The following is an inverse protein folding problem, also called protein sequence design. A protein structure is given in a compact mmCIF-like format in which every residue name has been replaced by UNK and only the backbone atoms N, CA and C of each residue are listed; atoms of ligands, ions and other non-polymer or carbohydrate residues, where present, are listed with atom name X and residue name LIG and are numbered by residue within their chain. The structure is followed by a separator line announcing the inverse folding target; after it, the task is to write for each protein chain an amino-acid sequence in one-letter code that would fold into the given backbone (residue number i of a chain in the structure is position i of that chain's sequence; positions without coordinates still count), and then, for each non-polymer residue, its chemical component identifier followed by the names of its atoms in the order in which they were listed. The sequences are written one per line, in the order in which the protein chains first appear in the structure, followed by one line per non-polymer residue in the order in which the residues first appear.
data_IF_486642672946
#
_entry.id   IF_486642672946
#
_cell.length_a   1.000
_cell.length_b   1.000
_cell.length_c   1.000
_cell.angle_alpha   90.00
_cell.angle_beta   90.00
_cell.angle_gamma   90.00
#
_symmetry.space_group_name_H-M   'P 1'
#
loop_
_entity.id
_entity.type
_entity.pdbx_description
1 polymer ?
#
# COMPACT_ATOMS: atom_id res chain seq x y z
N UNK A 1 39.37 7.76 11.12
CA UNK A 1 38.25 7.51 10.28
C UNK A 1 37.06 8.67 10.57
N UNK A 2 37.26 9.86 9.79
CA UNK A 2 36.34 10.90 9.85
C UNK A 2 34.88 10.61 8.97
N UNK A 3 33.90 9.73 9.32
CA UNK A 3 32.54 9.62 8.78
C UNK A 3 32.19 10.93 9.36
N UNK A 4 31.77 11.58 8.07
CA UNK A 4 31.05 12.53 8.47
C UNK A 4 29.46 11.96 8.09
N UNK A 5 29.09 11.35 8.75
CA UNK A 5 27.92 10.74 9.58
C UNK A 5 26.84 11.59 10.16
N UNK A 6 25.96 12.61 8.88
CA UNK A 6 25.01 12.63 9.35
C UNK A 6 24.28 11.13 9.58
N UNK A 7 24.13 10.69 10.84
CA UNK A 7 23.50 9.34 10.95
C UNK A 7 22.21 9.56 10.25
N UNK A 8 22.53 8.85 9.46
CA UNK A 8 21.14 8.28 8.15
C UNK A 8 21.58 6.54 7.99
N UNK A 9 20.62 5.92 8.55
CA UNK A 9 21.06 4.03 9.18
C UNK A 9 20.20 3.64 8.07
N UNK A 10 20.76 3.41 6.99
CA UNK A 10 20.49 2.20 6.23
C UNK A 10 19.28 1.93 5.74
N UNK A 11 17.31 2.11 6.03
CA UNK A 11 16.54 2.04 6.04
C UNK A 11 15.95 3.15 5.47
N UNK A 12 16.04 4.01 4.80
CA UNK A 12 15.61 5.51 3.77
C UNK A 12 16.21 5.30 2.38
N UNK A 13 16.74 4.08 1.94
CA UNK A 13 17.59 4.51 0.58
C UNK A 13 17.42 5.23 -0.75
N UNK A 14 16.18 5.79 -1.60
CA UNK A 14 15.47 6.50 -2.29
C UNK A 14 15.64 7.91 -2.13
N UNK A 15 15.41 8.67 -0.66
CA UNK A 15 15.69 10.15 -1.23
C UNK A 15 17.16 10.57 -0.87
N UNK A 16 18.12 10.33 -0.08
CA UNK A 16 19.51 10.27 0.37
C UNK A 16 19.92 9.63 -0.79
N UNK A 17 21.18 10.96 -1.54
CA UNK A 17 21.97 10.63 -2.13
C UNK A 17 23.43 9.47 -1.67
N UNK A 18 23.93 8.51 -2.15
CA UNK A 18 25.18 8.00 -2.28
C UNK A 18 26.07 8.80 -2.70
N UNK A 19 27.15 9.33 -2.31
CA UNK A 19 28.30 9.81 -3.30
C UNK A 19 29.74 9.43 -2.27
N UNK A 20 30.13 8.93 -3.23
CA UNK A 20 31.66 8.33 -2.89
C UNK A 20 32.99 9.90 -3.77
N UNK A 21 33.20 10.24 -2.52
CA UNK A 21 34.82 11.18 -3.36
C UNK A 21 35.96 11.19 -2.63
N UNK A 22 37.03 10.94 -3.50
CA UNK A 22 38.33 10.94 -3.10
C UNK A 22 38.77 12.04 -1.77
N UNK A 23 39.89 11.10 -0.38
CA UNK A 23 39.92 12.10 0.89
C UNK A 23 40.39 13.03 0.69
N UNK A 24 41.29 13.36 -0.23
CA UNK A 24 42.23 14.48 -0.84
C UNK A 24 41.60 15.51 -1.04
N UNK A 25 40.28 15.69 -1.96
CA UNK A 25 39.66 16.33 -2.23
C UNK A 25 38.52 17.13 -0.70
N UNK A 26 38.15 16.50 -0.09
CA UNK A 26 36.92 16.87 1.14
C UNK A 26 37.19 18.27 1.39
N UNK A 27 38.33 18.62 1.29
CA UNK A 27 38.53 20.44 2.33
C UNK A 27 38.36 21.55 0.94
N UNK A 28 37.98 20.68 -0.10
CA UNK A 28 37.55 21.83 -1.00
C UNK A 28 36.00 21.79 -1.49
N UNK A 29 34.71 21.12 -0.60
CA UNK A 29 34.05 20.69 -1.01
C UNK A 29 32.85 21.28 0.42
N UNK A 30 33.68 21.23 1.41
CA UNK A 30 33.12 21.87 2.53
C UNK A 30 31.73 23.25 2.50
N UNK A 31 32.18 23.96 1.12
CA UNK A 31 31.02 25.04 0.93
C UNK A 31 29.91 24.55 0.14
N UNK A 32 30.14 23.52 -0.67
CA UNK A 32 29.67 23.00 -1.75
C UNK A 32 28.22 22.10 -1.21
N UNK A 33 29.11 22.04 0.08
CA UNK A 33 28.00 20.77 0.60
C UNK A 33 26.82 21.67 1.23
N UNK A 34 27.34 22.79 1.36
CA UNK A 34 25.91 23.58 2.16
C UNK A 34 24.83 24.08 1.11
N UNK A 35 25.04 24.15 0.26
CA UNK A 35 24.18 24.61 -1.18
C UNK A 35 23.36 23.57 -1.32
N UNK A 36 23.48 22.20 -1.10
CA UNK A 36 22.40 20.82 -1.48
C UNK A 36 21.72 20.65 -0.61
N UNK A 37 20.38 20.98 -1.21
CA UNK A 37 18.80 21.05 -0.64
C UNK A 37 18.45 19.47 -0.06
N UNK A 38 19.50 18.66 -0.68
CA UNK A 38 18.81 17.13 -0.11
C UNK A 38 19.97 16.28 0.68
N UNK A 39 19.49 15.16 1.48
CA UNK A 39 20.15 14.34 2.79
C UNK A 39 21.08 14.10 1.70
N UNK A 40 22.74 13.99 1.76
CA UNK A 40 23.70 13.57 1.13
C UNK A 40 24.37 12.76 2.05
N UNK A 41 24.51 11.14 1.86
CA UNK A 41 26.01 10.36 2.69
C UNK A 41 26.81 10.37 1.74
N UNK A 42 27.62 11.01 2.31
CA UNK A 42 29.33 11.18 1.85
C UNK A 42 30.27 9.94 2.28
N UNK A 43 30.86 9.03 1.38
CA UNK A 43 31.48 8.46 1.86
C UNK A 43 33.25 8.58 0.90
N UNK A 44 34.20 8.30 1.60
CA UNK A 44 35.50 8.86 1.09
C UNK A 44 36.39 7.61 0.93
N UNK A 45 36.84 7.37 -0.20
CA UNK A 45 37.77 6.39 -0.30
C UNK A 45 39.52 6.96 -0.83
N UNK A 46 40.52 5.93 -0.53
CA UNK A 46 41.90 6.30 -0.68
C UNK A 46 41.80 5.23 -2.09
N UNK A 47 43.49 5.49 -2.67
CA UNK A 47 43.56 4.89 -4.01
C UNK A 47 43.39 3.12 -4.18
N UNK A 48 43.50 2.62 -2.59
CA UNK A 48 44.24 1.61 -2.47
C UNK A 48 42.43 0.55 -2.76
N UNK A 49 41.66 1.20 -1.96
CA UNK A 49 39.90 0.71 -1.16
C UNK A 49 38.63 0.95 -2.66
N UNK A 50 39.31 1.57 -3.65
CA UNK A 50 38.60 2.46 -4.59
C UNK A 50 37.42 1.78 -5.07
N UNK A 51 38.37 0.19 -4.99
CA UNK A 51 37.46 -0.74 -6.20
C UNK A 51 36.72 -1.66 -5.52
N UNK A 52 37.33 -1.78 -4.13
CA UNK A 52 36.46 -2.68 -3.48
C UNK A 52 34.49 -2.00 -2.63
N UNK A 53 34.98 -0.52 -2.51
CA UNK A 53 33.98 0.71 -2.40
C UNK A 53 32.85 0.42 -3.24
N UNK A 54 32.68 0.86 -4.66
CA UNK A 54 32.44 1.17 -5.40
C UNK A 54 31.57 -0.31 -5.52
N UNK A 55 32.23 -1.08 -5.48
CA UNK A 55 31.22 -2.72 -5.43
C UNK A 55 30.38 -2.97 -4.25
N UNK A 56 31.10 -2.52 -3.20
CA UNK A 56 30.03 -3.11 -1.61
C UNK A 56 28.45 -2.19 -1.59
N UNK A 57 28.28 -0.86 -2.53
CA UNK A 57 27.34 -0.35 -2.30
C UNK A 57 26.75 0.62 -3.39
N UNK A 58 25.38 0.81 -3.52
CA UNK A 58 25.12 1.40 -4.77
C UNK A 58 25.12 2.60 -4.54
N UNK A 59 26.15 3.42 -5.80
CA UNK A 59 26.56 5.13 -5.71
C UNK A 59 25.36 5.49 -6.46
N UNK A 60 25.21 6.61 -6.16
CA UNK A 60 24.48 7.71 -7.38
C UNK A 60 25.41 8.65 -8.03
N UNK A 61 26.60 9.19 -7.11
CA UNK A 61 27.72 9.65 -7.80
C UNK A 61 28.87 9.13 -7.11
N UNK A 62 29.98 9.05 -8.49
CA UNK A 62 31.32 8.75 -7.71
C UNK A 62 32.86 9.67 -8.44
N UNK A 63 32.67 10.00 -7.73
CA UNK A 63 34.17 11.35 -7.97
C UNK A 63 35.24 10.58 -8.10
N UNK A 64 35.93 9.84 -9.48
CA UNK A 64 36.71 8.85 -9.50
C UNK A 64 36.77 8.28 -11.03
N UNK A 65 37.76 7.71 -11.58
CA UNK A 65 37.75 6.85 -12.99
C UNK A 65 36.51 5.91 -12.91
N UNK A 66 35.72 6.15 -14.17
CA UNK A 66 34.90 5.22 -14.51
C UNK A 66 35.62 4.12 -14.71
N UNK A 67 35.59 2.73 -13.50
CA UNK A 67 36.73 1.59 -13.57
C UNK A 67 35.06 0.57 -14.43
N UNK A 68 33.96 0.56 -14.30
CA UNK A 68 32.66 -0.37 -14.55
C UNK A 68 31.62 0.24 -15.36
N UNK A 69 30.56 -0.66 -16.52
CA UNK A 69 29.51 -0.17 -16.68
C UNK A 69 28.60 -0.27 -15.59
N UNK A 70 28.29 0.82 -14.99
CA UNK A 70 26.94 0.94 -13.80
C UNK A 70 25.82 1.91 -14.49
N UNK A 71 24.99 1.13 -14.98
CA UNK A 71 23.94 2.09 -15.30
C UNK A 71 22.87 3.48 -14.72
N UNK A 72 23.07 3.32 -13.37
CA UNK A 72 22.42 4.27 -12.81
C UNK A 72 23.80 5.13 -11.79
N UNK A 73 24.85 5.31 -11.95
CA UNK A 73 26.21 5.86 -11.28
C UNK A 73 26.71 6.87 -12.21
N UNK A 74 26.64 7.96 -11.86
CA UNK A 74 27.37 9.07 -12.28
C UNK A 74 28.90 9.20 -12.01
N UNK A 75 30.03 8.70 -13.14
CA UNK A 75 31.07 9.03 -12.76
C UNK A 75 31.71 10.59 -13.27
N UNK A 76 32.61 10.93 -12.62
CA UNK A 76 33.11 12.59 -12.87
C UNK A 76 34.36 12.82 -11.82
N UNK A 77 34.75 13.39 -12.77
CA UNK A 77 36.58 13.23 -12.72
C UNK A 77 36.73 15.05 -12.40
N UNK A 78 35.90 15.90 -12.02
CA UNK A 78 36.09 17.88 -12.02
C UNK A 78 35.48 17.78 -11.12
N UNK A 79 35.41 19.04 -10.17
CA UNK A 79 34.52 19.79 -8.87
C UNK A 79 33.43 20.08 -9.95
N UNK A 80 33.32 20.49 -11.13
CA UNK A 80 32.02 20.95 -12.07
C UNK A 80 31.60 20.34 -12.33
N UNK A 81 31.85 18.93 -12.96
CA UNK A 81 31.35 17.45 -13.05
C UNK A 81 30.41 17.07 -12.10
N UNK A 82 31.51 17.03 -10.87
CA UNK A 82 30.43 16.79 -9.60
C UNK A 82 29.15 17.85 -9.22
N UNK A 83 29.37 18.97 -8.92
CA UNK A 83 28.11 20.21 -8.57
C UNK A 83 27.29 19.73 -9.78
N UNK A 84 27.34 19.69 -11.09
CA UNK A 84 26.27 18.81 -11.77
C UNK A 84 25.79 18.02 -11.70
N UNK A 85 26.44 16.72 -11.69
CA UNK A 85 26.15 15.38 -11.22
C UNK A 85 24.95 15.71 -10.06
N UNK A 86 25.85 15.95 -9.03
CA UNK A 86 24.75 16.32 -7.65
C UNK A 86 23.18 17.00 -7.78
N UNK A 87 23.20 18.07 -8.89
CA UNK A 87 22.26 18.78 -8.77
C UNK A 87 20.61 17.75 -9.86
N UNK A 88 21.89 16.77 -10.62
CA UNK A 88 21.31 16.06 -11.72
C UNK A 88 20.68 15.23 -11.29
N UNK A 89 21.45 14.26 -10.23
CA UNK A 89 20.82 12.93 -9.17
C UNK A 89 19.31 13.34 -8.27
N UNK A 90 19.89 14.59 -7.51
CA UNK A 90 18.97 15.43 -6.96
C UNK A 90 17.55 15.40 -7.54
N UNK A 91 17.81 16.05 -8.79
CA UNK A 91 16.56 16.32 -9.71
C UNK A 91 16.23 14.83 -10.16
N UNK A 92 16.82 14.01 -10.52
CA UNK A 92 16.55 12.84 -10.60
C UNK A 92 15.57 11.56 -9.94
N UNK A 93 16.32 11.94 -8.34
CA UNK A 93 15.40 11.17 -7.72
C UNK A 93 13.99 12.35 -7.75
N UNK A 94 13.95 13.22 -7.14
CA UNK A 94 12.54 14.13 -7.21
C UNK A 94 11.70 13.35 -8.68
N UNK A 95 12.09 13.42 -9.53
CA UNK A 95 11.62 12.73 -11.21
C UNK A 95 10.92 11.37 -10.39
N UNK A 96 11.77 10.94 -9.56
CA UNK A 96 11.49 9.30 -9.77
C UNK A 96 10.69 9.59 -8.61
N UNK A 97 10.90 9.79 -7.55
CA UNK A 97 9.57 10.14 -6.42
C UNK A 97 8.34 10.73 -6.89
N UNK A 98 8.48 11.66 -8.24
CA UNK A 98 6.91 12.30 -8.37
C UNK A 98 6.29 11.39 -9.79
N UNK A 99 7.09 10.08 -10.06
CA UNK A 99 6.34 9.39 -11.02
C UNK A 99 5.84 8.17 -9.78
N UNK A 100 6.69 8.09 -9.15
CA UNK A 100 6.07 6.92 -8.14
C UNK A 100 5.09 7.22 -7.51
N UNK A 101 4.65 8.41 -6.68
CA UNK A 101 3.56 9.20 -6.72
C UNK A 101 2.84 9.48 -7.81
N UNK A 102 3.05 9.34 -8.63
CA UNK A 102 1.58 9.64 -10.17
C UNK A 102 1.19 8.09 -10.25
N UNK A 103 2.16 7.26 -10.43
CA UNK A 103 1.83 6.07 -10.62
C UNK A 103 0.48 5.16 -9.72
N UNK A 104 1.11 5.58 -8.17
CA UNK A 104 0.13 5.07 -7.18
C UNK A 104 -1.30 5.54 -7.08
N UNK A 105 -0.88 7.09 -7.22
CA UNK A 105 -2.92 7.67 -7.96
C UNK A 105 -3.56 7.18 -9.19
N UNK A 106 -2.74 6.56 -10.36
CA UNK A 106 -3.09 5.99 -11.39
C UNK A 106 -4.06 4.61 -11.14
N UNK A 107 -2.85 3.88 -10.18
CA UNK A 107 -3.33 2.41 -10.19
C UNK A 107 -3.97 2.02 -8.81
N UNK A 108 -3.50 3.13 -7.57
CA UNK A 108 -4.22 2.56 -6.17
C UNK A 108 -5.31 2.51 -6.39
N UNK A 109 -6.89 1.76 -5.77
CA UNK A 109 -7.96 1.94 -6.15
C UNK A 109 -8.46 2.85 -5.01
N UNK A 110 -7.56 2.67 -3.57
CA UNK A 110 -8.04 3.42 -2.70
C UNK A 110 -7.97 4.85 -2.78
N UNK A 111 -6.65 5.60 -3.39
CA UNK A 111 -6.53 6.35 -3.53
C UNK A 111 -7.07 7.21 -4.99
N UNK A 112 -8.19 6.54 -5.37
CA UNK A 112 -8.97 7.42 -6.76
C UNK A 112 -10.64 7.98 -6.38
N UNK A 113 -10.38 8.88 -6.96
CA UNK A 113 -11.60 9.68 -6.81
C UNK A 113 -11.41 11.50 -6.13
N UNK A 114 -12.70 12.31 -5.93
CA UNK A 114 -12.63 13.35 -5.58
C UNK A 114 -12.47 13.84 -4.11
N UNK A 115 -13.21 13.41 -3.36
CA UNK A 115 -13.16 13.64 -2.27
C UNK A 115 -11.63 12.67 -1.56
N UNK A 116 -11.51 11.58 -1.78
CA UNK A 116 -10.00 11.02 -1.30
C UNK A 116 -8.70 12.01 -1.73
N UNK A 117 -9.05 12.70 -2.81
CA UNK A 117 -8.26 13.57 -3.27
C UNK A 117 -7.67 14.63 -2.27
N UNK A 118 -8.83 15.35 -1.82
CA UNK A 118 -8.65 16.19 -0.47
C UNK A 118 -8.02 15.71 0.52
N UNK A 119 -8.34 14.39 1.21
CA UNK A 119 -7.46 13.50 1.99
C UNK A 119 -6.09 13.83 1.83
N UNK A 120 -5.85 13.06 0.79
CA UNK A 120 -4.50 13.12 0.15
C UNK A 120 -4.13 14.27 0.35
N UNK A 121 -3.91 15.36 0.06
CA UNK A 121 -3.99 16.84 0.31
C UNK A 121 -3.41 16.87 1.66
N UNK A 122 -4.44 16.93 2.51
CA UNK A 122 -4.45 17.10 4.12
C UNK A 122 -3.14 15.61 4.34
N UNK A 123 -2.99 14.54 3.90
CA UNK A 123 -1.95 13.59 4.60
C UNK A 123 -0.93 14.02 4.39
N UNK A 124 -0.49 14.85 2.95
CA UNK A 124 0.71 15.42 2.64
C UNK A 124 0.95 16.68 3.50
N UNK A 125 0.04 17.14 3.81
CA UNK A 125 0.29 18.83 4.54
C UNK A 125 0.91 18.08 6.05
N UNK A 126 0.75 16.71 6.31
CA UNK A 126 0.64 16.34 7.64
C UNK A 126 2.32 15.97 7.75
N UNK A 127 2.19 14.90 6.22
CA UNK A 127 3.48 14.96 6.54
C UNK A 127 4.49 15.42 6.65
N UNK A 128 4.28 16.80 5.95
CA UNK A 128 5.33 17.77 5.52
C UNK A 128 5.45 18.69 7.21
N UNK A 129 4.66 18.79 7.60
CA UNK A 129 3.96 19.56 8.85
C UNK A 129 4.60 19.33 9.92
N UNK A 130 4.36 18.06 10.89
CA UNK A 130 4.30 16.91 11.56
C UNK A 130 5.44 15.79 11.82
N UNK A 131 6.57 15.96 12.67
CA UNK A 131 7.30 14.66 13.00
C UNK A 131 6.49 13.32 13.55
N UNK A 132 5.16 13.79 13.91
CA UNK A 132 4.44 12.52 14.37
C UNK A 132 2.62 12.75 14.23
N UNK A 133 2.34 11.91 13.33
CA UNK A 133 0.63 12.20 13.20
C UNK A 133 -0.13 10.55 13.04
N UNK A 134 -1.35 10.35 13.34
CA UNK A 134 -1.77 9.26 13.05
C UNK A 134 -2.93 9.36 11.71
N UNK A 135 -3.06 8.58 10.98
CA UNK A 135 -3.97 8.03 10.04
C UNK A 135 -5.52 6.99 10.92
N UNK A 136 -6.15 7.74 10.60
CA UNK A 136 -7.52 7.19 11.76
C UNK A 136 -8.43 6.86 10.23
N UNK A 137 -8.88 5.71 10.60
CA UNK A 137 -9.81 5.12 9.98
C UNK A 137 -10.45 3.98 10.28
N UNK A 138 -11.68 3.26 9.36
CA UNK A 138 -11.88 2.29 9.75
C UNK A 138 -11.60 0.98 9.26
N UNK A 139 -11.67 -0.11 9.51
CA UNK A 139 -11.20 -1.41 9.50
C UNK A 139 -11.86 -1.59 7.69
N UNK A 140 -10.64 -1.89 7.29
CA UNK A 140 -10.97 -1.97 5.36
C UNK A 140 -10.69 -1.31 4.67
N UNK A 141 -9.72 -0.39 5.19
CA UNK A 141 -9.07 0.98 4.45
C UNK A 141 -8.07 0.64 4.53
N UNK A 142 -7.60 0.58 3.27
CA UNK A 142 -6.11 0.76 2.81
C UNK A 142 -4.99 1.55 3.33
N UNK A 143 -4.77 1.88 4.79
CA UNK A 143 -4.06 3.03 5.13
C UNK A 143 -2.23 2.96 4.83
N UNK A 144 -2.12 1.98 3.89
CA UNK A 144 -0.37 1.21 3.24
C UNK A 144 -0.46 2.51 2.07
N UNK A 145 -1.66 2.42 1.11
CA UNK A 145 -1.95 3.31 0.24
C UNK A 145 -1.79 4.35 0.21
N UNK A 146 -2.11 5.53 1.68
CA UNK A 146 -1.70 6.71 1.97
C UNK A 146 -0.05 7.39 2.04
N UNK A 147 0.14 5.87 3.14
CA UNK A 147 1.61 6.58 3.68
C UNK A 147 2.26 6.21 2.74
N UNK A 148 2.40 5.09 1.02
CA UNK A 148 2.74 4.91 0.59
C UNK A 148 2.70 5.89 -0.89
N UNK A 149 1.96 7.11 -0.78
CA UNK A 149 1.61 7.84 -1.52
C UNK A 149 2.84 9.25 -0.81
N UNK A 150 2.62 9.56 0.14
CA UNK A 150 3.65 10.45 0.59
C UNK A 150 5.17 10.32 1.02
N UNK A 151 5.05 9.18 0.61
CA UNK A 151 6.33 8.37 1.65
C UNK A 151 7.53 7.98 -0.29
N UNK A 152 6.54 7.74 -1.07
CA UNK A 152 6.52 6.96 -2.21
C UNK A 152 7.39 5.65 -2.08
N UNK A 153 6.72 4.71 -0.89
CA UNK A 153 7.10 3.40 -0.48
C UNK A 153 8.04 3.62 0.02
N UNK A 154 8.94 4.72 0.49
CA UNK A 154 10.15 4.46 1.19
C UNK A 154 9.65 4.73 3.08
N UNK A 155 9.44 3.42 3.36
CA UNK A 155 9.24 3.41 5.31
C UNK A 155 9.21 1.84 5.45
N UNK A 156 9.55 2.37 7.28
CA UNK A 156 9.66 0.81 7.94
C UNK A 156 8.18 0.80 7.93
N UNK A 157 7.60 -0.19 7.67
CA UNK A 157 6.24 -0.65 8.23
C UNK A 157 6.31 -2.14 9.36
N UNK A 158 5.96 -1.54 10.20
CA UNK A 158 5.93 -2.16 11.90
C UNK A 158 4.19 -2.71 12.13
N UNK A 159 4.00 -4.21 12.59
CA UNK A 159 2.63 -4.89 12.85
C UNK A 159 3.43 -4.23 14.84
N UNK A 160 1.84 -3.33 15.38
CA UNK A 160 2.08 -3.18 16.33
C UNK A 160 1.97 -4.21 17.64
N UNK A 161 2.88 -4.45 18.43
CA UNK A 161 3.09 -5.28 19.84
C UNK A 161 3.30 -4.69 20.84
N UNK A 162 3.14 -4.70 21.83
CA UNK A 162 3.60 -4.43 23.16
C UNK A 162 4.74 -4.33 23.14
N UNK A 163 6.23 -4.44 22.98
CA UNK A 163 7.05 -4.70 23.29
C UNK A 163 7.71 -4.00 22.11
N UNK A 164 7.31 -3.16 21.43
CA UNK A 164 8.05 -2.00 20.26
C UNK A 164 9.44 -1.66 20.42
N UNK A 165 10.24 -1.70 19.85
CA UNK A 165 11.87 -1.79 19.62
C UNK A 165 12.00 -0.10 20.16
N UNK A 166 12.81 0.47 21.25
CA UNK A 166 12.85 1.75 21.11
C UNK A 166 13.80 2.34 20.77
N UNK A 167 14.50 1.85 19.74
CA UNK A 167 15.24 2.61 18.50
C UNK A 167 15.22 1.78 17.39
N UNK A 168 14.30 2.66 16.53
CA UNK A 168 14.51 2.64 14.84
C UNK A 168 14.89 3.31 14.21
N UNK A 169 16.05 2.80 13.22
CA UNK A 169 16.66 3.60 13.00
C UNK A 169 16.34 3.87 10.94
N UNK A 170 15.28 4.42 10.64
CA UNK A 170 14.49 4.43 9.61
C UNK A 170 13.89 6.30 9.52
N UNK A 171 13.87 6.34 8.23
CA UNK A 171 13.86 7.97 8.29
C UNK A 171 12.04 8.35 8.09
N UNK A 172 11.42 7.01 8.05
CA UNK A 172 9.70 7.05 8.25
C UNK A 172 9.95 5.94 8.89
N UNK A 173 8.62 6.00 9.40
CA UNK A 173 8.21 4.43 10.38
C UNK A 173 7.03 4.63 10.29
N UNK A 174 6.18 3.27 9.47
CA UNK A 174 4.80 3.07 10.23
C UNK A 174 4.26 2.32 10.56
N UNK A 175 3.69 2.43 11.81
CA UNK A 175 2.84 1.14 12.97
C UNK A 175 1.55 1.74 12.81
N UNK A 176 1.08 0.20 12.05
CA UNK A 176 -0.07 -0.13 12.20
C UNK A 176 -1.05 -1.00 13.08
N UNK A 177 -2.13 -0.44 13.19
CA UNK A 177 -3.07 -1.06 14.30
C UNK A 177 -2.57 -0.81 15.31
N UNK A 178 -2.53 0.28 16.25
CA UNK A 178 -2.46 0.52 17.12
C UNK A 178 -2.94 1.53 18.44
N UNK A 179 -3.14 1.38 19.52
CA UNK A 179 -4.61 1.42 20.18
C UNK A 179 -4.87 2.95 20.63
N UNK A 180 -5.73 3.65 20.90
CA UNK A 180 -6.29 4.95 20.87
C UNK A 180 -5.27 5.67 22.13
N UNK A 181 -4.81 4.98 23.08
CA UNK A 181 -3.90 4.87 24.07
C UNK A 181 -2.64 5.38 23.77
N UNK A 182 -1.87 4.64 22.59
CA UNK A 182 -1.00 4.51 22.23
C UNK A 182 0.02 5.86 22.45
N UNK A 183 1.35 5.88 23.30
CA UNK A 183 2.22 7.30 23.43
C UNK A 183 3.15 7.11 22.42
N UNK A 184 4.22 7.71 21.51
CA UNK A 184 4.97 7.37 20.80
C UNK A 184 6.10 7.40 21.41
N UNK A 185 6.31 7.89 22.98
CA UNK A 185 7.64 8.16 24.04
C UNK A 185 8.19 7.01 23.72
N UNK A 186 9.64 7.40 23.61
CA UNK A 186 10.67 6.41 23.22
C UNK A 186 10.90 5.73 21.85
N UNK A 187 9.85 5.94 21.02
CA UNK A 187 9.95 5.55 19.84
C UNK A 187 10.97 6.47 19.21
N UNK A 188 12.20 6.00 18.33
CA UNK A 188 13.48 6.75 17.46
C UNK A 188 13.02 6.82 16.19
N UNK A 189 12.97 7.36 15.35
CA UNK A 189 12.79 8.17 13.97
C UNK A 189 12.46 9.03 13.92
N UNK A 190 12.53 9.67 12.60
CA UNK A 190 12.70 10.71 11.94
C UNK A 190 11.59 11.87 12.05
N UNK A 191 10.61 10.58 11.55
CA UNK A 191 9.30 10.79 11.31
C UNK A 191 8.17 9.34 11.24
N UNK A 192 7.28 9.25 12.36
CA UNK A 192 6.21 8.29 12.43
C UNK A 192 5.10 8.55 12.45
N UNK A 193 4.43 7.46 11.12
CA UNK A 193 3.28 7.47 11.20
C UNK A 193 2.59 6.50 11.67
N UNK A 194 0.98 6.90 12.51
CA UNK A 194 0.33 5.72 13.30
C UNK A 194 -0.89 5.64 12.80
N UNK A 195 -1.14 3.83 12.16
CA UNK A 195 -2.79 3.46 11.80
C UNK A 195 -3.47 3.43 13.23
N UNK A 196 -4.29 3.93 13.26
CA UNK A 196 -5.45 4.09 14.01
C UNK A 196 -7.33 4.03 14.00
N UNK A 197 -8.06 3.04 14.27
CA UNK A 197 -8.75 2.96 14.29
C UNK A 197 -10.00 3.95 15.25
N UNK A 198 -9.21 4.53 15.66
CA UNK A 198 -10.19 5.52 16.49
C UNK A 198 -9.51 6.90 16.77
N UNK A 199 -9.75 7.94 17.25
CA UNK A 199 -9.62 8.95 17.26
C UNK A 199 -8.15 8.85 18.78
N UNK A 200 -6.92 9.52 18.38
CA UNK A 200 -6.03 9.24 19.61
C UNK A 200 -5.92 9.94 21.01
N UNK A 201 -6.21 10.06 22.33
CA UNK A 201 -6.47 10.73 23.18
C UNK A 201 -5.24 11.13 23.79
N UNK A 202 -4.24 11.17 23.38
CA UNK A 202 -2.35 11.59 23.71
C UNK A 202 -2.70 13.25 22.63
N UNK A 203 -3.39 13.46 22.52
CA UNK A 203 -3.43 14.75 21.64
C UNK A 203 -2.21 15.01 20.14
N UNK A 204 -1.85 13.61 19.62
CA UNK A 204 -1.23 13.21 18.12
C UNK A 204 -1.90 14.01 16.96
N UNK A 205 -1.65 14.62 16.39
CA UNK A 205 -2.53 15.42 14.92
C UNK A 205 -2.97 14.04 14.43
N UNK A 206 -4.05 14.49 13.41
CA UNK A 206 -4.30 12.88 13.10
C UNK A 206 -5.30 13.69 12.19
N UNK A 207 -5.27 12.45 10.86
CA UNK A 207 -6.09 12.58 9.62
C UNK A 207 -7.12 11.55 9.73
N UNK A 208 -8.19 11.72 9.24
CA UNK A 208 -9.54 11.11 9.36
C UNK A 208 -9.65 10.54 8.08
N UNK A 209 -9.84 9.43 7.42
CA UNK A 209 -10.11 8.99 6.67
C UNK A 209 -11.40 8.08 6.21
N UNK A 210 -12.04 8.78 5.45
CA UNK A 210 -13.74 8.46 5.64
C UNK A 210 -13.60 7.22 4.91
N UNK A 211 -14.43 6.72 5.51
CA UNK A 211 -15.26 5.00 5.09
C UNK A 211 -15.68 5.18 3.70
N UNK A 212 -15.66 4.06 2.65
CA UNK A 212 -16.18 4.10 1.66
C UNK A 212 -17.60 4.30 1.49
N UNK A 213 -18.52 4.37 2.41
CA UNK A 213 -19.91 4.40 2.42
C UNK A 213 -20.55 6.40 2.31
N UNK A 214 -18.96 7.00 2.55
CA UNK A 214 -18.98 8.19 3.01
C UNK A 214 -18.31 9.48 1.81
N UNK A 215 -17.75 8.31 1.07
CA UNK A 215 -17.23 9.06 -0.13
C UNK A 215 -17.66 8.14 -1.94
N UNK A 216 -19.08 7.67 -1.66
CA UNK A 216 -19.84 7.10 -2.61
C UNK A 216 -19.58 7.71 -4.16
N UNK A 217 -19.28 8.90 -4.35
CA UNK A 217 -18.46 9.32 -5.29
C UNK A 217 -17.34 9.26 -6.16
N UNK A 218 -16.74 8.51 -5.43
CA UNK A 218 -15.21 8.00 -5.63
C UNK A 218 -15.02 6.74 -6.70
N UNK A 219 -16.63 5.94 -5.98
CA UNK A 219 -16.75 4.21 -6.30
C UNK A 219 -16.51 4.15 -7.59
N UNK A 220 -17.03 4.85 -8.99
CA UNK A 220 -17.25 5.11 -10.19
C UNK A 220 -15.27 5.05 -10.51
N UNK A 221 -14.65 5.57 -9.95
CA UNK A 221 -12.72 6.15 -10.34
C UNK A 221 -12.27 4.76 -9.75
N UNK A 222 -12.70 4.32 -8.67
CA UNK A 222 -12.03 2.78 -8.22
C UNK A 222 -12.44 1.80 -9.31
N UNK A 223 -13.59 1.78 -9.48
CA UNK A 223 -14.21 0.58 -10.31
C UNK A 223 -13.35 0.94 -11.51
N UNK A 224 -13.13 1.88 -12.54
CA UNK A 224 -12.95 2.14 -13.69
C UNK A 224 -11.20 2.18 -13.17
N UNK A 225 -9.83 1.98 -12.57
CA UNK A 225 -8.83 1.64 -11.87
C UNK A 225 -8.66 0.13 -11.78
N UNK A 226 -9.48 -0.63 -11.09
CA UNK A 226 -9.97 -2.01 -11.28
C UNK A 226 -9.82 -2.66 -12.78
N UNK A 227 -11.42 -2.13 -13.52
CA UNK A 227 -11.07 -2.60 -14.91
C UNK A 227 -9.80 -2.45 -15.47
N UNK A 228 -9.33 -1.01 -15.29
CA UNK A 228 -7.93 -0.85 -16.34
C UNK A 228 -6.64 -1.97 -15.95
N UNK A 229 -6.74 -2.30 -14.77
CA UNK A 229 -5.55 -3.31 -14.11
C UNK A 229 -5.65 -4.47 -14.66
N UNK A 230 -7.20 -5.31 -14.90
CA UNK A 230 -7.64 -6.63 -15.23
C UNK A 230 -7.24 -6.86 -16.54
N UNK A 231 -8.30 -5.17 -17.56
CA UNK A 231 -7.96 -5.21 -18.89
C UNK A 231 -6.35 -5.32 -19.07
N UNK A 232 -5.09 -4.29 -18.20
CA UNK A 232 -4.14 -4.86 -18.79
C UNK A 232 -3.19 -6.46 -18.22
N UNK A 233 -3.99 -7.12 -17.57
CA UNK A 233 -3.95 -8.50 -17.53
C UNK A 233 -4.28 -9.45 -18.83
N UNK A 234 -4.87 -8.83 -19.86
CA UNK A 234 -5.72 -9.44 -20.98
C UNK A 234 -7.04 -9.89 -20.61
N UNK A 235 -8.05 -9.47 -19.58
CA UNK A 235 -9.41 -9.61 -19.68
C UNK A 235 -10.26 -8.79 -19.98
N UNK A 236 -11.26 -9.25 -20.88
CA UNK A 236 -12.40 -8.07 -21.58
C UNK A 236 -13.27 -8.02 -20.32
N UNK A 237 -13.57 -6.78 -19.92
CA UNK A 237 -14.52 -6.75 -18.75
C UNK A 237 -15.59 -5.54 -19.68
N UNK A 238 -16.91 -5.61 -19.49
CA UNK A 238 -17.82 -4.83 -19.93
C UNK A 238 -18.45 -4.90 -18.06
N UNK A 239 -18.36 -3.49 -17.85
CA UNK A 239 -19.70 -3.05 -16.53
C UNK A 239 -20.58 -2.65 -17.04
N UNK A 240 -22.17 -3.19 -16.94
CA UNK A 240 -23.35 -2.48 -16.78
C UNK A 240 -23.51 -1.19 -16.02
N UNK A 241 -24.14 -0.32 -16.39
CA UNK A 241 -24.56 0.89 -15.90
C UNK A 241 -25.34 0.89 -14.54
N UNK A 242 -26.14 -0.51 -14.53
CA UNK A 242 -26.81 -1.05 -13.51
C UNK A 242 -26.13 -1.60 -12.61
N UNK A 243 -25.09 -2.16 -12.58
CA UNK A 243 -24.12 -2.39 -11.82
C UNK A 243 -23.30 -1.28 -10.89
N UNK A 244 -22.88 -0.66 -11.66
CA UNK A 244 -22.50 0.33 -10.94
C UNK A 244 -23.00 1.35 -9.77
N UNK A 245 -24.79 1.15 -10.29
CA UNK A 245 -25.85 2.22 -9.60
C UNK A 245 -25.64 1.26 -8.27
N UNK A 246 -25.84 -0.34 -8.20
CA UNK A 246 -26.02 -1.25 -7.26
C UNK A 246 -24.77 -0.75 -6.38
N UNK A 247 -23.29 -0.94 -6.96
CA UNK A 247 -22.16 -0.36 -6.24
C UNK A 247 -22.14 0.65 -5.62
N UNK A 248 -22.55 2.00 -5.81
CA UNK A 248 -22.53 3.31 -5.27
C UNK A 248 -23.71 3.24 -4.24
N UNK A 249 -24.61 2.47 -4.17
CA UNK A 249 -25.61 2.52 -2.86
C UNK A 249 -25.37 1.29 -2.06
N UNK A 250 -24.33 0.85 -1.99
CA UNK A 250 -24.31 -0.65 -0.98
C UNK A 250 -23.26 0.34 0.36
N UNK A 251 -23.53 -0.09 0.86
CA UNK A 251 -22.20 0.50 2.38
C UNK A 251 -21.41 -0.04 2.68
N UNK A 252 -20.63 -1.08 1.64
CA UNK A 252 -19.85 -1.37 2.01
C UNK A 252 -18.90 -1.40 3.36
N UNK A 253 -19.31 -2.40 4.59
CA UNK A 253 -19.26 -2.47 5.75
C UNK A 253 -17.46 -2.87 5.87
N UNK A 254 -17.07 -3.56 5.23
CA UNK A 254 -15.99 -3.76 4.66
C UNK A 254 -14.60 -2.60 4.19
N UNK A 255 -15.49 -1.64 3.75
CA UNK A 255 -14.54 -0.50 3.23
C UNK A 255 -14.12 -1.09 1.68
N UNK A 256 -13.03 -0.27 1.36
CA UNK A 256 -12.39 -0.36 0.14
C UNK A 256 -11.97 -1.77 0.00
N UNK A 257 -11.43 -2.61 1.06
CA UNK A 257 -11.16 -4.41 1.27
C UNK A 257 -12.22 -5.20 0.72
N UNK A 258 -13.46 -5.02 1.40
CA UNK A 258 -14.44 -5.72 0.80
C UNK A 258 -15.24 -5.35 -1.11
N UNK A 259 -14.46 -4.02 -0.98
CA UNK A 259 -15.28 -3.94 -2.26
C UNK A 259 -14.43 -4.24 -3.70
N UNK A 260 -12.98 -4.08 -3.35
CA UNK A 260 -12.03 -4.76 -4.15
C UNK A 260 -12.02 -6.69 -4.17
N UNK A 261 -12.01 -7.27 -3.05
CA UNK A 261 -12.62 -8.35 -3.27
C UNK A 261 -13.67 -8.85 -3.80
N UNK A 262 -15.14 -8.29 -3.93
CA UNK A 262 -16.32 -8.44 -4.28
C UNK A 262 -16.38 -8.02 -5.74
N UNK A 263 -15.70 -6.69 -6.25
CA UNK A 263 -15.41 -6.29 -7.58
C UNK A 263 -14.82 -7.12 -8.41
N UNK A 264 -13.21 -7.85 -7.93
CA UNK A 264 -12.88 -8.84 -8.46
C UNK A 264 -13.39 -10.04 -8.75
N UNK A 265 -14.46 -10.44 -8.12
CA UNK A 265 -15.18 -11.47 -7.57
C UNK A 265 -16.47 -11.77 -9.01
N UNK A 266 -16.95 -10.42 -9.34
CA UNK A 266 -18.05 -10.07 -10.10
C UNK A 266 -17.25 -10.54 -11.20
N UNK A 267 -16.42 -9.80 -11.66
CA UNK A 267 -15.29 -9.87 -12.83
C UNK A 267 -14.49 -10.82 -13.31
N UNK A 268 -14.05 -11.49 -12.21
CA UNK A 268 -13.35 -12.94 -12.51
C UNK A 268 -14.32 -13.93 -13.20
N UNK A 269 -15.82 -13.70 -13.08
CA UNK A 269 -16.79 -14.76 -13.38
C UNK A 269 -17.22 -14.71 -14.96
N UNK A 270 -17.46 -15.62 -15.63
CA UNK A 270 -17.75 -15.40 -17.22
C UNK A 270 -18.37 -14.72 -17.34
N UNK A 271 -19.95 -13.96 -16.80
CA UNK A 271 -20.94 -13.85 -17.30
C UNK A 271 -21.74 -12.96 -15.71
N UNK A 272 -20.95 -11.69 -15.02
CA UNK A 272 -22.43 -11.43 -14.02
C UNK A 272 -23.96 -11.26 -14.11
N UNK A 273 -23.95 -10.68 -15.16
CA UNK A 273 -25.48 -10.23 -15.62
C UNK A 273 -26.07 -11.43 -15.64
N UNK A 274 -26.04 -12.41 -16.24
CA UNK A 274 -26.64 -13.98 -16.69
C UNK A 274 -27.41 -14.07 -15.05
N UNK A 275 -26.35 -14.27 -13.98
CA UNK A 275 -26.14 -14.82 -12.83
C UNK A 275 -27.28 -13.95 -12.04
N UNK A 276 -26.56 -12.83 -11.90
CA UNK A 276 -27.55 -11.75 -11.52
C UNK A 276 -29.37 -11.84 -11.53
N UNK A 277 -29.40 -11.88 -12.83
CA UNK A 277 -30.85 -12.43 -13.44
C UNK A 277 -30.94 -13.46 -12.87
N UNK A 278 -30.54 -14.85 -13.21
CA UNK A 278 -31.28 -15.92 -12.62
C UNK A 278 -30.80 -16.26 -11.20
N UNK A 279 -30.55 -15.21 -10.27
CA UNK A 279 -30.95 -15.33 -8.95
C UNK A 279 -31.77 -14.92 -9.11
N UNK A 280 -32.29 -13.14 -9.79
CA UNK A 280 -33.50 -12.95 -9.61
C UNK A 280 -34.97 -13.13 -10.04
N UNK A 281 -34.68 -14.36 -10.89
CA UNK A 281 -35.44 -15.33 -11.82
C UNK A 281 -36.37 -16.39 -10.73
N UNK A 282 -35.76 -16.50 -9.58
CA UNK A 282 -35.72 -17.95 -8.78
C UNK A 282 -36.63 -17.66 -7.72
N UNK A 283 -37.03 -16.85 -7.34
CA UNK A 283 -37.79 -15.97 -6.22
C UNK A 283 -38.51 -15.35 -6.20
N UNK A 284 -39.88 -15.70 -6.74
CA UNK A 284 -40.95 -14.78 -7.03
C UNK A 284 -41.70 -14.73 -5.49
N UNK A 285 -40.99 -14.75 -4.50
CA UNK A 285 -41.27 -14.67 -3.27
C UNK A 285 -40.62 -13.46 -2.55
N UNK A 286 -39.31 -12.65 -3.40
CA UNK A 286 -38.51 -11.42 -2.48
C UNK A 286 -39.28 -9.95 -3.07
N UNK A 287 -40.92 -9.99 -2.36
CA UNK A 287 -41.09 -8.77 -1.95
C UNK A 287 -40.98 -8.35 -0.78
N UNK A 288 -39.77 -7.82 0.07
CA UNK A 288 -39.96 -7.11 1.22
C UNK A 288 -39.18 -7.43 2.04
N UNK A 289 -38.26 -8.39 1.56
CA UNK A 289 -37.07 -8.56 2.33
C UNK A 289 -35.85 -6.95 2.16
N UNK A 290 -35.10 -7.07 3.27
CA UNK A 290 -34.11 -6.06 3.23
C UNK A 290 -32.73 -6.96 2.33
N UNK A 291 -31.67 -5.60 2.03
CA UNK A 291 -30.96 -6.28 1.69
C UNK A 291 -30.00 -7.15 2.99
N UNK A 292 -30.17 -7.49 3.98
CA UNK A 292 -29.22 -8.12 4.74
C UNK A 292 -29.99 -9.52 4.59
N UNK A 293 -31.04 -9.66 4.45
CA UNK A 293 -31.93 -10.86 4.67
C UNK A 293 -32.06 -11.46 3.41
N UNK A 294 -32.03 -10.74 2.30
CA UNK A 294 -31.67 -11.03 0.81
C UNK A 294 -30.06 -11.68 0.58
N UNK A 295 -29.25 -11.01 1.41
CA UNK A 295 -27.84 -11.41 1.01
C UNK A 295 -27.82 -12.62 1.99
N UNK A 296 -28.24 -12.82 2.95
CA UNK A 296 -28.07 -13.94 4.08
C UNK A 296 -28.63 -15.62 3.06
N UNK A 297 -29.94 -15.08 2.89
CA UNK A 297 -30.80 -16.09 1.99
C UNK A 297 -29.86 -16.18 0.88
N UNK A 298 -28.86 -15.54 0.13
CA UNK A 298 -28.44 -15.90 -0.88
C UNK A 298 -27.32 -16.66 -0.68
N UNK A 299 -26.37 -16.26 0.84
CA UNK A 299 -25.50 -16.78 1.13
C UNK A 299 -25.75 -18.54 1.84
N UNK A 300 -26.99 -18.79 2.30
CA UNK A 300 -27.05 -20.06 2.57
C UNK A 300 -28.01 -20.80 1.27
N UNK A 301 -28.47 -20.16 0.14
CA UNK A 301 -28.90 -21.07 -1.22
C UNK A 301 -27.93 -21.47 -1.56
N UNK A 302 -26.75 -20.22 -1.87
CA UNK A 302 -25.32 -20.78 -2.55
C UNK A 302 -24.74 -21.72 -2.22
N UNK A 303 -24.46 -21.66 -0.43
CA UNK A 303 -23.72 -22.66 0.21
C UNK A 303 -24.24 -24.12 0.54
N UNK A 304 -26.00 -24.23 0.43
CA UNK A 304 -26.70 -25.25 0.26
C UNK A 304 -26.90 -25.88 -1.03
N UNK A 305 -26.60 -25.41 -2.51
CA UNK A 305 -26.11 -25.65 -3.74
C UNK A 305 -25.25 -26.46 -3.95
N UNK A 306 -23.95 -25.75 -3.42
CA UNK A 306 -22.44 -26.11 -3.21
C UNK A 306 -22.32 -27.55 -2.70
N UNK A 307 -22.82 -27.58 -1.33
CA UNK A 307 -22.54 -28.93 -0.23
C UNK A 307 -23.49 -30.22 -0.68
N UNK A 308 -24.43 -29.82 -1.86
CA UNK A 308 -25.06 -30.82 -2.43
C UNK A 308 -24.74 -31.54 -3.67
N UNK A 309 -24.47 -30.14 -4.58
CA UNK A 309 -23.50 -30.95 -5.53
C UNK A 309 -22.23 -31.40 -5.09
N UNK A 310 -21.41 -31.24 -4.38
CA UNK A 310 -20.18 -32.27 -3.56
C UNK A 310 -20.85 -33.07 -3.25
N UNK A 311 -21.98 -33.63 -2.49
CA UNK A 311 -22.08 -34.77 -2.08
C UNK A 311 -22.85 -35.49 -3.08
N UNK A 312 -23.34 -34.89 -4.43
CA UNK A 312 -23.84 -35.65 -5.24
C UNK A 312 -22.10 -36.31 -5.90
N UNK A 313 -21.41 -35.64 -6.19
CA UNK A 313 -20.37 -35.52 -7.35
C UNK A 313 -19.26 -36.35 -6.42
N UNK A 314 -19.37 -37.05 -5.13
CA UNK A 314 -18.45 -37.36 -3.97
C UNK A 314 -19.23 -39.01 -3.43
N UNK A 315 -20.30 -39.03 -4.18
CA UNK A 315 -21.33 -40.18 -3.56
C UNK A 315 -21.66 -40.36 -2.14
N UNK A 316 -21.42 -39.44 -1.75
CA UNK A 316 -22.06 -38.56 0.05
C UNK A 316 -21.28 -39.45 0.39
N UNK A 317 -19.73 -39.19 0.10
CA UNK A 317 -18.69 -39.24 0.55
C UNK A 317 -18.05 -38.04 1.42
N UNK A 318 -19.02 -37.88 2.78
CA UNK A 318 -18.40 -36.39 3.63
C UNK A 318 -16.89 -36.23 3.60
N UNK A 319 -16.08 -36.93 4.26
CA UNK A 319 -14.67 -36.91 3.98
C UNK A 319 -13.65 -36.20 2.93
N UNK A 320 -14.14 -36.67 1.32
CA UNK A 320 -13.92 -36.39 0.06
C UNK A 320 -14.29 -34.67 0.25
N UNK A 321 -15.76 -34.76 0.64
CA UNK A 321 -16.22 -33.70 0.36
C UNK A 321 -15.48 -32.35 1.35
N UNK A 322 -15.41 -32.66 2.79
CA UNK A 322 -14.79 -31.63 3.04
C UNK A 322 -13.35 -31.14 2.34
N UNK A 323 -12.54 -32.03 2.49
CA UNK A 323 -11.29 -31.92 1.45
C UNK A 323 -12.02 -31.04 -0.20
N UNK A 324 -12.30 -31.42 -1.13
CA UNK A 324 -12.71 -30.92 -2.00
C UNK A 324 -13.40 -29.30 -1.75
N UNK A 325 -13.68 -28.92 -0.53
CA UNK A 325 -14.51 -28.11 -0.34
C UNK A 325 -13.45 -27.45 0.86
N UNK A 326 -12.33 -27.85 1.22
CA UNK A 326 -11.34 -27.66 2.45
C UNK A 326 -11.87 -26.67 3.12
N UNK A 327 -12.92 -27.54 4.27
CA UNK A 327 -13.60 -27.49 5.19
C UNK A 327 -13.53 -28.35 6.60
N UNK A 328 -13.91 -28.26 7.72
CA UNK A 328 -13.26 -29.18 8.67
C UNK A 328 -15.02 -29.96 8.59
N UNK A 329 -14.69 -31.00 8.66
CA UNK A 329 -15.71 -31.92 9.20
C UNK A 329 -17.09 -31.23 10.13
N UNK A 330 -16.75 -31.03 11.72
CA UNK A 330 -17.43 -30.19 12.10
C UNK A 330 -18.19 -29.31 11.49
N UNK A 331 -17.90 -28.43 10.38
CA UNK A 331 -18.10 -27.23 9.97
C UNK A 331 -19.19 -27.81 8.72
N UNK A 332 -19.07 -28.57 8.27
CA UNK A 332 -19.74 -29.78 6.99
C UNK A 332 -21.21 -30.27 7.90
N UNK A 333 -20.43 -30.85 8.77
CA UNK A 333 -21.77 -31.39 9.43
C UNK A 333 -22.91 -30.55 10.24
N UNK A 334 -22.53 -29.14 10.44
CA UNK A 334 -23.50 -28.37 11.16
C UNK A 334 -24.10 -27.89 9.79
N UNK A 335 -23.34 -27.54 9.06
CA UNK A 335 -23.89 -26.81 7.41
C UNK A 335 -25.16 -27.48 6.67
N UNK A 336 -24.82 -29.45 6.90
CA UNK A 336 -25.93 -30.05 6.54
C UNK A 336 -26.85 -30.16 7.07
N UNK A 337 -26.81 -30.31 9.17
CA UNK A 337 -27.63 -30.54 9.43
C UNK A 337 -28.76 -28.77 9.53
N UNK A 338 -28.06 -27.64 9.48
CA UNK A 338 -29.11 -26.47 9.01
C UNK A 338 -29.59 -26.15 8.02
N UNK A 339 -28.88 -27.14 6.57
CA UNK A 339 -29.79 -26.97 5.33
C UNK A 339 -30.49 -28.21 5.08
N UNK A 340 -30.82 -29.05 5.79
CA UNK A 340 -31.88 -30.48 5.82
C UNK A 340 -31.41 -30.82 5.27
N UNK A 341 -29.90 -31.26 4.76
CA UNK A 341 -29.26 -32.62 3.58
C UNK A 341 -29.13 -34.06 4.40
N UNK A 342 -29.38 -33.92 5.52
CA UNK A 342 -29.28 -35.20 6.34
C UNK A 342 -30.44 -35.33 6.85
#
# INVERSE_FOLDING_TARGET
MVRFETEATDNGADTVLRVLIRKDIVNTFKDMISEISHDVIWDLYEGEDYRDKILAEKWDVVFGEKILEMEDTLFVQSLRELELALKYAAARKDLETIKARFNLLLYTPELQGAKIKEILFQVLKFYNSFSIFALVSEKGVHRHAYVDFVTGGNYLSLIYHEDLPLNINSHTVFIDDVPPDFSPAGLGGRKIILGMDSTPKNNIPFVEIPPLRERKMDIPYMLDGVIKSLQFQGKTVKIDDDLTKLLIEYHWPGNTQEFLEKVYEIITLENPVDQAMKIASGIDEIKGLNLKEFVDSLVEFVEKKVIKKALEENEGNRKKVCEVLNMNYKTLSYKMKKYGLT
#
